data_IF_933538896593
#
_entry.id   IF_933538896593
#
_cell.length_a   1.000
_cell.length_b   1.000
_cell.length_c   1.000
_cell.angle_alpha   90.00
_cell.angle_beta   90.00
_cell.angle_gamma   90.00
#
_symmetry.space_group_name_H-M   'P 1'
#
loop_
_entity.id
_entity.type
_entity.pdbx_description
1 polymer ?
#
# COMPACT_ATOMS: atom_id res chain seq x y z
N UNK A 1 -40.89 23.71 -49.66
CA UNK A 1 -41.21 23.35 -47.64
C UNK A 1 -40.81 22.18 -47.15
N UNK A 2 -40.76 20.88 -48.45
CA UNK A 2 -40.39 19.39 -47.63
C UNK A 2 -39.19 20.04 -47.47
N UNK A 3 -37.61 20.29 -48.31
CA UNK A 3 -36.98 19.84 -47.56
C UNK A 3 -36.04 21.19 -46.67
N UNK A 4 -36.54 21.94 -46.30
CA UNK A 4 -36.25 23.05 -45.42
C UNK A 4 -36.74 22.58 -43.83
N UNK A 5 -37.85 21.69 -43.76
CA UNK A 5 -38.75 21.15 -42.15
C UNK A 5 -37.66 19.92 -42.12
N UNK A 6 -37.05 19.27 -43.64
CA UNK A 6 -36.50 17.80 -43.18
C UNK A 6 -34.97 18.14 -42.60
N UNK A 7 -34.03 19.18 -43.29
CA UNK A 7 -32.87 19.83 -42.36
C UNK A 7 -32.87 20.20 -40.97
N UNK A 8 -34.47 21.06 -40.83
CA UNK A 8 -34.56 21.76 -39.05
C UNK A 8 -34.72 19.85 -38.23
N UNK A 9 -35.50 19.03 -39.07
CA UNK A 9 -35.65 17.85 -38.10
C UNK A 9 -34.42 16.97 -37.88
N UNK A 10 -33.47 17.12 -39.05
CA UNK A 10 -31.71 16.98 -39.19
C UNK A 10 -30.59 17.27 -37.95
N UNK A 11 -31.05 18.28 -38.40
CA UNK A 11 -30.41 19.46 -37.63
C UNK A 11 -30.86 19.45 -35.75
N UNK A 12 -32.01 19.14 -35.34
CA UNK A 12 -32.39 18.78 -34.13
C UNK A 12 -32.20 17.52 -33.60
N UNK A 13 -32.51 16.82 -34.58
CA UNK A 13 -31.91 15.09 -33.93
C UNK A 13 -30.52 15.25 -33.85
N UNK A 14 -28.99 15.68 -34.73
CA UNK A 14 -27.61 16.18 -34.38
C UNK A 14 -27.59 16.86 -33.29
N UNK A 15 -28.23 17.55 -33.03
CA UNK A 15 -28.15 18.69 -31.67
C UNK A 15 -28.67 17.78 -30.69
N UNK A 16 -29.62 16.92 -30.23
CA UNK A 16 -29.85 15.90 -29.77
C UNK A 16 -29.34 15.16 -29.44
N UNK A 17 -28.96 14.72 -30.26
CA UNK A 17 -27.31 13.34 -30.09
C UNK A 17 -26.62 13.75 -29.31
N UNK A 18 -25.81 15.11 -29.98
CA UNK A 18 -25.08 15.96 -29.48
C UNK A 18 -24.86 16.48 -27.73
N UNK A 19 -26.14 16.71 -27.62
CA UNK A 19 -26.81 17.52 -26.06
C UNK A 19 -26.77 15.95 -25.30
N UNK A 20 -27.41 14.51 -25.55
CA UNK A 20 -26.83 13.97 -24.97
C UNK A 20 -26.02 12.95 -25.07
N UNK A 21 -24.79 13.09 -26.18
CA UNK A 21 -23.27 12.71 -25.87
C UNK A 21 -22.62 13.58 -24.89
N UNK A 22 -22.47 14.94 -24.59
CA UNK A 22 -22.49 15.66 -24.18
C UNK A 22 -23.14 15.39 -22.43
N UNK A 23 -23.90 15.72 -22.47
CA UNK A 23 -24.27 14.86 -21.12
C UNK A 23 -24.20 13.52 -20.63
N UNK A 24 -23.74 12.71 -21.76
CA UNK A 24 -23.24 11.48 -21.51
C UNK A 24 -21.37 11.14 -20.62
N UNK A 25 -21.05 12.17 -21.92
CA UNK A 25 -19.71 12.64 -21.21
C UNK A 25 -19.32 12.98 -19.86
N UNK A 26 -20.55 14.65 -20.04
CA UNK A 26 -20.33 14.88 -18.74
C UNK A 26 -20.72 14.40 -17.18
N UNK A 27 -21.40 13.08 -17.49
CA UNK A 27 -21.87 12.44 -17.07
C UNK A 27 -21.02 11.11 -16.09
N UNK A 28 -20.20 10.99 -17.36
CA UNK A 28 -18.89 10.62 -17.17
C UNK A 28 -17.78 11.09 -16.38
N UNK A 29 -17.64 12.53 -16.55
CA UNK A 29 -16.58 13.37 -15.21
C UNK A 29 -17.50 14.50 -14.53
N UNK A 30 -18.98 13.77 -13.96
CA UNK A 30 -19.65 14.13 -13.08
C UNK A 30 -19.97 12.79 -12.11
N UNK A 31 -19.30 11.48 -12.52
CA UNK A 31 -18.46 10.62 -11.22
C UNK A 31 -17.52 11.20 -10.78
N UNK A 32 -17.96 11.68 -9.51
CA UNK A 32 -16.78 12.25 -8.37
C UNK A 32 -15.94 11.51 -8.35
N UNK A 33 -14.76 11.26 -9.00
CA UNK A 33 -13.25 10.89 -8.61
C UNK A 33 -13.22 11.35 -7.03
N UNK A 34 -13.07 10.40 -6.06
CA UNK A 34 -12.68 10.36 -5.21
C UNK A 34 -10.72 10.53 -5.02
N UNK A 35 -10.63 11.58 -4.06
CA UNK A 35 -9.17 10.89 -3.77
C UNK A 35 -8.72 10.11 -2.97
N UNK A 36 -7.21 9.20 -3.07
CA UNK A 36 -6.84 8.56 -2.24
C UNK A 36 -5.42 9.46 -2.00
N UNK A 37 -5.86 8.79 -0.67
CA UNK A 37 -4.37 9.61 0.52
C UNK A 37 -4.13 8.46 1.42
N UNK A 38 -2.49 7.84 1.29
CA UNK A 38 -2.41 6.90 2.11
C UNK A 38 -0.74 7.61 2.49
N UNK A 39 -0.44 6.82 3.96
CA UNK A 39 0.70 6.97 4.56
C UNK A 39 1.93 6.18 4.08
N UNK A 40 3.40 6.81 3.73
CA UNK A 40 4.06 6.46 2.98
C UNK A 40 4.74 5.29 3.27
N UNK A 41 4.27 4.54 4.31
CA UNK A 41 4.61 2.86 5.17
C UNK A 41 3.91 1.43 4.11
N UNK A 42 3.50 2.18 2.80
CA UNK A 42 2.75 2.00 1.91
C UNK A 42 4.07 1.39 0.63
N UNK A 43 5.05 1.25 0.40
CA UNK A 43 6.36 1.67 0.00
C UNK A 43 6.26 2.13 -1.69
N UNK A 44 5.02 3.07 -1.86
CA UNK A 44 4.93 3.02 -3.02
C UNK A 44 5.85 4.22 -3.23
N UNK A 45 6.85 4.63 -4.22
CA UNK A 45 7.46 5.46 -4.70
C UNK A 45 6.52 6.77 -5.17
N UNK A 46 7.17 8.30 -4.27
CA UNK A 46 6.42 9.34 -4.35
C UNK A 46 6.37 9.51 -5.94
N UNK A 47 7.56 9.47 -6.90
CA UNK A 47 7.02 9.60 -8.01
C UNK A 47 5.68 8.80 -8.80
N UNK A 48 5.63 7.41 -8.69
CA UNK A 48 4.28 6.43 -8.92
C UNK A 48 3.33 7.26 -8.27
N UNK A 49 3.18 7.86 -7.13
CA UNK A 49 1.85 8.43 -6.41
C UNK A 49 1.70 9.61 -7.20
N UNK A 50 2.04 10.49 -7.44
CA UNK A 50 2.29 11.64 -8.31
C UNK A 50 1.88 11.22 -9.55
N UNK A 51 2.37 10.66 -10.14
CA UNK A 51 1.42 10.22 -11.48
C UNK A 51 0.31 9.84 -11.55
N UNK A 52 -0.14 9.14 -10.39
CA UNK A 52 -1.09 8.49 -10.08
C UNK A 52 -2.33 9.35 -9.45
N UNK A 53 -2.00 10.69 -9.19
CA UNK A 53 -2.73 11.43 -8.23
C UNK A 53 -3.47 10.89 -7.08
N UNK A 54 -2.16 9.81 -6.11
CA UNK A 54 -2.34 9.12 -4.59
C UNK A 54 -1.35 10.34 -4.31
N UNK A 55 -2.32 10.83 -2.88
CA UNK A 55 -1.30 11.58 -1.89
C UNK A 55 -0.17 10.94 -0.92
N UNK A 56 0.43 11.05 -1.10
CA UNK A 56 1.39 10.27 0.52
C UNK A 56 1.74 11.33 1.74
N UNK A 57 1.30 10.84 2.68
CA UNK A 57 1.19 11.36 4.30
C UNK A 57 2.42 10.53 4.52
N UNK A 58 3.84 11.43 4.54
CA UNK A 58 5.28 10.91 4.94
C UNK A 58 5.53 10.49 6.54
N UNK A 59 5.75 9.49 7.00
CA UNK A 59 6.15 9.15 8.32
C UNK A 59 7.41 9.84 8.48
N UNK A 60 8.47 9.25 9.43
CA UNK A 60 10.02 10.05 9.55
C UNK A 60 10.10 9.06 10.27
N UNK A 61 11.74 9.57 9.86
CA UNK A 61 12.92 9.17 10.60
C UNK A 61 14.06 9.65 11.44
N UNK A 62 14.02 9.10 12.20
CA UNK A 62 15.44 9.99 12.77
C UNK A 62 16.95 8.93 13.43
N UNK A 63 18.16 9.41 13.28
CA UNK A 63 19.19 8.69 13.89
C UNK A 63 19.44 9.09 15.03
N UNK A 64 19.40 10.06 15.34
CA UNK A 64 19.84 10.87 16.68
C UNK A 64 18.96 11.09 17.61
N UNK A 65 17.78 10.78 17.17
CA UNK A 65 16.35 10.91 18.16
C UNK A 65 16.22 12.88 18.20
N UNK A 66 16.52 13.31 17.40
CA UNK A 66 16.30 14.92 17.55
C UNK A 66 16.13 15.37 16.30
N UNK A 67 16.43 14.95 15.39
CA UNK A 67 16.54 15.76 14.12
C UNK A 67 15.38 14.42 13.14
N UNK A 68 14.23 15.05 12.84
CA UNK A 68 13.36 14.18 12.03
C UNK A 68 13.45 14.28 10.43
N UNK A 69 13.73 13.28 9.63
CA UNK A 69 13.47 13.49 8.28
C UNK A 69 12.74 13.02 7.89
N UNK A 70 11.77 14.04 6.65
CA UNK A 70 10.43 13.25 6.21
C UNK A 70 11.24 11.72 5.30
N UNK A 71 10.00 10.66 5.10
CA UNK A 71 10.74 9.51 3.88
C UNK A 71 10.23 10.32 2.58
N UNK A 72 11.21 9.95 1.55
CA UNK A 72 10.76 10.20 0.27
C UNK A 72 11.05 11.56 0.00
N UNK A 73 10.74 12.81 1.29
CA UNK A 73 11.44 14.51 1.01
C UNK A 73 12.79 14.74 1.54
N UNK A 74 12.72 14.54 2.69
CA UNK A 74 14.07 14.68 3.05
C UNK A 74 15.18 13.91 3.50
N UNK A 75 15.16 12.40 2.94
CA UNK A 75 15.98 10.94 2.42
C UNK A 75 15.28 10.31 2.13
N UNK A 76 16.27 10.31 0.68
CA UNK A 76 16.23 8.92 -0.59
C UNK A 76 16.44 7.38 0.72
N UNK A 77 15.66 6.71 -0.37
CA UNK A 77 16.13 5.30 0.02
C UNK A 77 17.62 4.92 0.11
N UNK A 78 18.08 5.06 -0.63
CA UNK A 78 19.36 4.67 -0.72
C UNK A 78 20.43 5.31 0.73
N UNK A 79 20.24 6.74 0.42
CA UNK A 79 20.93 7.35 1.71
C UNK A 79 20.83 6.86 2.73
N UNK A 80 19.45 6.39 3.26
CA UNK A 80 18.77 5.62 4.44
C UNK A 80 19.59 3.99 4.46
N UNK A 81 19.60 3.38 3.85
CA UNK A 81 19.94 2.20 4.03
C UNK A 81 21.42 2.08 4.05
N UNK A 82 22.13 3.00 3.13
CA UNK A 82 23.76 3.11 3.44
C UNK A 82 24.21 3.51 4.48
N UNK A 83 23.36 4.37 5.41
CA UNK A 83 23.77 4.61 6.59
C UNK A 83 23.20 3.13 7.69
N UNK A 84 22.55 2.96 7.15
CA UNK A 84 22.17 1.45 8.22
C UNK A 84 23.34 0.05 7.85
N UNK A 85 23.73 0.01 6.37
CA UNK A 85 24.93 -0.98 6.13
C UNK A 85 26.32 -0.12 6.12
N UNK A 86 26.21 0.65 6.26
CA UNK A 86 28.12 0.84 5.94
C UNK A 86 28.25 2.07 7.25
N UNK A 87 27.16 2.38 7.95
CA UNK A 87 27.71 2.96 9.31
C UNK A 87 27.03 2.56 10.52
N UNK A 88 26.45 1.11 10.48
CA UNK A 88 25.83 0.53 11.49
C UNK A 88 25.33 1.09 12.23
N UNK A 89 24.12 2.06 11.69
CA UNK A 89 23.33 2.95 12.26
C UNK A 89 21.63 2.22 12.10
N UNK A 90 21.47 2.45 13.59
CA UNK A 90 19.88 2.20 13.97
C UNK A 90 19.03 3.57 14.58
N UNK A 91 18.36 3.72 13.05
CA UNK A 91 17.18 4.81 13.10
C UNK A 91 16.14 4.08 13.81
N UNK A 92 15.57 5.34 14.20
CA UNK A 92 13.94 5.29 14.40
C UNK A 92 12.72 5.78 13.78
N UNK A 93 11.86 5.19 13.58
CA UNK A 93 10.47 6.07 13.19
C UNK A 93 9.62 6.53 14.14
N UNK A 94 9.31 7.58 13.69
CA UNK A 94 7.95 8.64 14.10
C UNK A 94 7.00 8.77 13.07
N UNK A 95 5.39 8.54 13.61
CA UNK A 95 3.80 8.49 13.02
C UNK A 95 3.96 10.18 12.33
N UNK A 96 3.32 10.13 11.34
CA UNK A 96 2.46 11.71 11.14
C UNK A 96 2.10 12.07 11.73
N UNK A 97 1.97 13.96 11.94
CA UNK A 97 0.97 14.38 12.83
C UNK A 97 -0.32 14.14 12.57
N UNK A 98 -1.07 15.14 13.35
CA UNK A 98 -2.44 14.95 12.77
C UNK A 98 -2.69 16.14 11.67
N UNK A 99 -1.69 17.02 11.97
CA UNK A 99 -1.63 18.32 10.93
C UNK A 99 -1.74 17.90 9.57
N UNK A 100 -0.33 16.98 9.50
CA UNK A 100 0.16 16.55 8.19
C UNK A 100 -1.34 15.62 7.09
N UNK A 101 -2.06 15.36 8.41
CA UNK A 101 -3.00 14.24 7.34
C UNK A 101 -4.44 15.41 7.11
N UNK A 102 -4.30 16.41 8.01
CA UNK A 102 -5.55 17.69 7.67
C UNK A 102 -4.86 18.33 6.61
N UNK A 103 -3.60 18.52 6.76
CA UNK A 103 -3.12 19.14 5.01
C UNK A 103 -3.28 18.54 3.83
N UNK A 104 -3.24 17.27 4.25
CA UNK A 104 -3.39 16.18 3.09
C UNK A 104 -4.66 15.77 2.71
N UNK A 105 -5.93 16.34 3.85
CA UNK A 105 -6.95 16.05 3.38
C UNK A 105 -7.96 16.96 2.65
N UNK A 106 -7.61 18.36 3.17
CA UNK A 106 -8.06 19.74 3.05
C UNK A 106 -8.32 20.12 1.94
N UNK A 107 -7.42 19.25 0.86
CA UNK A 107 -7.46 20.53 -0.50
C UNK A 107 -8.87 18.82 -1.37
N UNK A 108 -8.87 17.63 -1.13
CA UNK A 108 -10.13 17.43 -1.74
C UNK A 108 -11.08 17.69 -0.74
N UNK A 109 -11.54 18.38 0.00
CA UNK A 109 -12.47 19.03 1.11
C UNK A 109 -13.27 20.48 0.33
N UNK A 110 -11.87 20.94 -0.35
CA UNK A 110 -12.39 22.22 -0.23
C UNK A 110 -12.78 22.46 -1.81
N UNK A 111 -11.79 21.11 -2.47
CA UNK A 111 -12.81 20.65 -3.70
C UNK A 111 -13.69 20.18 -4.17
N UNK A 112 -14.66 19.95 -3.09
CA UNK A 112 -16.05 19.41 -2.87
C UNK A 112 -15.71 17.41 -3.11
N UNK A 113 -14.47 16.94 -3.37
CA UNK A 113 -14.33 15.68 -3.44
C UNK A 113 -14.29 15.16 -2.09
N UNK A 114 -15.04 13.61 -1.98
CA UNK A 114 -14.73 12.64 -1.26
C UNK A 114 -13.37 11.98 -1.14
N UNK A 115 -12.59 11.71 0.32
CA UNK A 115 -11.25 10.78 0.38
C UNK A 115 -11.85 10.20 0.99
N UNK A 116 -10.40 8.92 0.59
CA UNK A 116 -10.35 7.68 1.12
C UNK A 116 -8.73 8.26 1.52
N UNK A 117 -8.77 7.82 3.07
CA UNK A 117 -7.51 7.55 3.83
C UNK A 117 -7.20 6.44 4.22
N UNK A 118 -6.28 5.45 3.35
CA UNK A 118 -5.79 4.68 3.82
C UNK A 118 -4.56 4.79 4.26
N UNK A 119 -3.93 3.92 5.76
CA UNK A 119 -3.26 3.93 6.66
C UNK A 119 -2.64 2.96 6.95
N UNK A 120 -1.15 2.73 7.07
CA UNK A 120 -0.27 1.43 7.63
C UNK A 120 -1.52 0.80 9.07
N UNK A 121 -1.44 -0.59 9.58
CA UNK A 121 -1.91 -0.89 10.16
C UNK A 121 -1.49 -0.41 12.01
N UNK A 122 -2.83 -0.09 12.38
CA UNK A 122 -2.84 0.78 13.71
C UNK A 122 -2.51 -0.26 14.90
N UNK A 123 -1.95 -1.54 14.81
CA UNK A 123 -1.08 -2.10 15.87
C UNK A 123 0.64 -1.78 15.28
N UNK A 124 0.75 -1.44 14.80
CA UNK A 124 2.53 -1.06 14.49
C UNK A 124 2.71 0.80 14.42
N UNK A 125 1.86 1.56 13.99
CA UNK A 125 1.37 2.74 14.20
C UNK A 125 0.24 4.09 14.52
N UNK A 126 0.44 4.68 15.18
CA UNK A 126 -0.11 5.36 15.37
C UNK A 126 -0.91 6.48 14.24
N UNK A 127 -0.46 6.16 13.19
CA UNK A 127 -1.25 6.93 11.73
C UNK A 127 -2.70 7.18 11.68
N UNK A 128 -3.04 5.68 12.05
CA UNK A 128 -4.75 5.42 12.27
C UNK A 128 -5.48 6.52 12.75
N UNK A 129 -4.81 6.46 14.09
CA UNK A 129 -5.39 7.45 15.24
C UNK A 129 -5.17 9.24 14.98
N UNK A 130 -4.55 9.28 14.34
CA UNK A 130 -3.90 10.45 13.84
C UNK A 130 -4.43 11.05 12.57
N UNK A 131 -4.62 10.19 11.37
CA UNK A 131 -6.06 10.15 10.64
C UNK A 131 -7.05 10.73 10.82
N UNK A 132 -8.07 9.77 11.81
CA UNK A 132 -9.42 9.80 12.91
C UNK A 132 -9.38 11.22 13.12
N UNK A 133 -7.81 11.74 14.52
CA UNK A 133 -8.48 12.97 14.66
C UNK A 133 -8.30 14.25 13.51
N UNK A 134 -7.61 14.06 12.74
CA UNK A 134 -7.51 15.02 11.54
C UNK A 134 -9.21 15.08 10.88
N UNK A 135 -9.44 13.89 10.86
CA UNK A 135 -10.82 13.94 9.90
C UNK A 135 -12.36 14.73 11.07
N UNK A 136 -11.78 14.33 12.33
CA UNK A 136 -12.81 14.96 12.94
C UNK A 136 -13.05 16.39 12.99
N UNK A 137 -11.54 17.06 13.52
CA UNK A 137 -11.06 18.69 13.16
C UNK A 137 -11.55 19.20 12.28
N UNK A 138 -11.74 18.20 10.53
CA UNK A 138 -12.06 18.95 9.43
C UNK A 138 -13.45 18.54 9.14
N UNK A 139 -14.17 18.07 9.94
CA UNK A 139 -15.76 17.62 9.82
C UNK A 139 -16.29 18.62 10.74
N UNK A 140 -15.82 19.34 12.00
CA UNK A 140 -16.06 20.47 12.30
C UNK A 140 -16.28 21.60 11.73
N UNK A 141 -15.55 21.78 10.84
CA UNK A 141 -15.70 23.08 10.07
C UNK A 141 -16.53 22.81 8.52
N UNK A 142 -16.59 21.46 8.17
CA UNK A 142 -17.14 21.24 6.97
C UNK A 142 -17.87 19.68 7.67
N UNK A 143 -18.98 20.05 7.70
CA UNK A 143 -19.44 18.72 8.27
C UNK A 143 -20.31 17.24 6.99
N UNK A 144 -20.44 18.04 6.14
CA UNK A 144 -21.43 17.60 4.93
C UNK A 144 -19.90 16.84 3.86
N UNK A 145 -18.60 16.64 4.23
CA UNK A 145 -17.45 16.67 3.18
C UNK A 145 -17.04 15.20 3.97
N UNK A 146 -17.06 14.34 2.67
CA UNK A 146 -17.08 13.00 2.65
C UNK A 146 -15.61 12.39 2.85
N UNK A 147 -15.38 12.11 4.05
CA UNK A 147 -13.76 11.61 4.52
C UNK A 147 -14.00 10.08 4.99
N UNK A 148 -13.68 8.95 4.31
CA UNK A 148 -13.39 8.08 5.33
C UNK A 148 -11.97 7.89 5.37
N UNK A 149 -11.26 7.26 6.82
CA UNK A 149 -10.22 6.27 7.40
C UNK A 149 -10.31 4.99 7.24
N UNK A 150 -9.78 4.34 6.81
CA UNK A 150 -9.58 2.97 6.38
C UNK A 150 -7.98 2.32 7.20
N UNK A 151 -8.07 1.59 8.38
CA UNK A 151 -6.99 0.59 8.98
C UNK A 151 -6.87 -0.25 7.57
N UNK A 152 -5.49 -0.34 7.28
CA UNK A 152 -5.80 -1.32 6.24
C UNK A 152 -5.25 -3.02 7.04
N UNK A 153 -4.97 -2.71 8.11
CA UNK A 153 -4.56 -3.99 8.33
C UNK A 153 -3.20 -4.60 8.02
N UNK A 154 -2.48 -3.97 7.04
CA UNK A 154 -1.55 -4.41 6.36
C UNK A 154 -0.30 -3.52 6.62
N UNK A 155 0.71 -3.59 6.02
CA UNK A 155 2.05 -2.85 6.42
C UNK A 155 3.17 -3.21 4.70
N UNK A 156 3.62 -2.26 4.45
CA UNK A 156 4.83 -2.59 3.49
C UNK A 156 4.45 -3.20 2.00
N UNK A 157 5.03 -3.77 1.35
CA UNK A 157 4.51 -4.81 0.40
C UNK A 157 2.96 -5.26 -0.15
N UNK A 158 2.32 -5.42 1.14
CA UNK A 158 1.18 -5.75 0.86
C UNK A 158 0.13 -5.23 1.35
N UNK A 159 0.54 -3.91 2.39
CA UNK A 159 -0.05 -2.41 2.30
C UNK A 159 0.18 -1.53 0.45
N UNK A 160 1.51 -1.55 -0.14
CA UNK A 160 1.33 -1.39 -1.67
C UNK A 160 0.51 -1.92 -3.13
N UNK A 161 0.15 -3.43 -2.57
CA UNK A 161 -0.57 -3.92 -3.06
C UNK A 161 -2.64 -3.75 -2.59
N UNK A 162 -2.62 -3.19 -1.49
CA UNK A 162 -4.09 -2.70 -1.30
C UNK A 162 -4.47 -1.13 -1.85
N UNK A 163 -3.22 -0.69 -1.45
CA UNK A 163 -3.43 0.88 -2.06
C UNK A 163 -3.42 0.86 -3.98
N UNK A 164 -3.01 -0.17 -4.43
CA UNK A 164 -2.72 -0.32 -5.94
C UNK A 164 -4.52 -1.20 -6.54
N UNK A 165 -5.24 -2.02 -5.83
CA UNK A 165 -6.52 -1.73 -5.27
C UNK A 165 -7.52 -1.34 -5.72
N UNK A 166 -7.37 0.12 -4.33
CA UNK A 166 -7.78 1.01 -4.53
C UNK A 166 -7.90 2.28 -5.89
N UNK A 167 -6.49 2.39 -6.17
CA UNK A 167 -6.45 2.73 -7.37
C UNK A 167 -6.69 2.35 -8.97
N UNK A 168 -6.68 1.24 -9.11
CA UNK A 168 -7.38 0.15 -10.14
C UNK A 168 -8.79 0.66 -10.06
N UNK A 169 -9.64 0.41 -8.86
CA UNK A 169 -10.93 0.97 -8.62
C UNK A 169 -11.19 1.46 -9.24
N UNK A 170 -10.84 3.03 -8.51
CA UNK A 170 -10.82 4.37 -9.17
C UNK A 170 -10.81 4.61 -10.93
N UNK A 171 -9.74 3.96 -11.04
CA UNK A 171 -9.40 3.78 -12.96
C UNK A 171 -10.64 3.11 -13.53
N UNK A 172 -11.16 2.03 -12.74
CA UNK A 172 -12.51 1.51 -13.37
C UNK A 172 -13.61 2.01 -13.27
N UNK A 173 -13.60 3.21 -12.18
CA UNK A 173 -15.19 4.15 -11.95
C UNK A 173 -15.60 3.32 -11.47
N UNK A 174 -14.93 2.53 -10.17
CA UNK A 174 -15.84 2.27 -8.54
C UNK A 174 -16.28 3.38 -8.42
N UNK A 175 -17.52 3.63 -7.77
CA UNK A 175 -17.89 4.67 -6.77
C UNK A 175 -17.27 4.63 -4.98
N UNK A 176 -17.42 5.58 -4.68
CA UNK A 176 -16.22 5.99 -3.03
C UNK A 176 -17.08 5.15 -2.47
N UNK A 177 -18.52 4.59 -2.18
CA UNK A 177 -18.39 3.96 -1.02
C UNK A 177 -18.38 2.37 -1.46
N UNK A 178 -18.70 2.23 -3.05
CA UNK A 178 -18.13 0.52 -3.45
C UNK A 178 -16.71 0.06 -3.38
N UNK A 179 -15.89 1.13 -3.62
CA UNK A 179 -14.40 1.15 -3.22
C UNK A 179 -14.24 0.90 -2.03
N UNK A 180 -14.75 1.76 -0.54
CA UNK A 180 -14.50 1.68 1.01
C UNK A 180 -14.87 0.34 1.09
N UNK A 181 -16.08 -0.90 0.39
CA UNK A 181 -16.74 -1.92 0.60
C UNK A 181 -15.62 -3.16 0.44
N UNK A 182 -15.14 -2.53 -1.07
CA UNK A 182 -14.21 -3.65 -1.78
C UNK A 182 -13.07 -3.76 -0.89
N UNK A 183 -12.71 -2.63 0.17
CA UNK A 183 -11.16 -2.67 0.34
C UNK A 183 -11.24 -3.16 1.95
N UNK A 184 -12.46 -2.99 2.64
CA UNK A 184 -12.85 -3.04 3.67
C UNK A 184 -13.22 -4.89 3.81
N UNK A 185 -13.72 -5.11 2.67
CA UNK A 185 -13.26 -7.16 2.09
C UNK A 185 -12.22 -7.60 2.10
N UNK A 186 -11.43 -7.08 1.16
CA UNK A 186 -10.07 -7.35 1.04
C UNK A 186 -8.95 -7.57 1.96
N UNK A 187 -8.98 -6.31 3.09
CA UNK A 187 -7.68 -6.19 3.72
C UNK A 187 -7.43 -7.35 4.72
N UNK A 188 -8.58 -7.91 5.15
CA UNK A 188 -8.24 -9.35 6.16
C UNK A 188 -7.49 -10.43 5.47
N UNK A 189 -7.36 -10.55 3.81
CA UNK A 189 -6.87 -11.73 3.33
C UNK A 189 -5.52 -11.54 2.60
N UNK A 190 -5.19 -9.59 2.59
CA UNK A 190 -4.04 -9.71 2.59
C UNK A 190 -2.55 -10.13 3.52
N UNK A 191 -1.56 -10.53 3.04
CA UNK A 191 -0.36 -11.53 3.32
C UNK A 191 0.81 -10.66 3.43
N UNK A 192 1.82 -10.41 4.27
CA UNK A 192 3.36 -10.87 3.75
C UNK A 192 4.23 -11.72 4.77
N UNK A 193 5.11 -12.09 3.92
CA UNK A 193 6.02 -13.43 4.52
C UNK A 193 7.25 -13.24 4.16
N UNK A 194 8.43 -12.57 4.83
CA UNK A 194 9.46 -12.36 4.82
C UNK A 194 10.48 -12.97 5.22
N UNK A 195 12.13 -13.11 4.69
CA UNK A 195 13.23 -13.04 5.88
C UNK A 195 14.34 -11.81 5.84
N UNK A 196 14.69 -12.25 7.17
CA UNK A 196 15.40 -11.17 7.23
C UNK A 196 16.67 -12.07 8.05
N UNK A 197 18.11 -10.73 7.75
CA UNK A 197 18.90 -11.68 9.11
C UNK A 197 18.79 -12.21 10.51
N UNK A 198 18.39 -11.17 11.02
CA UNK A 198 17.74 -11.22 12.50
C UNK A 198 16.57 -10.65 13.00
N UNK A 199 16.30 -10.89 13.67
CA UNK A 199 15.64 -10.13 14.58
C UNK A 199 15.82 -9.10 15.55
N UNK A 200 16.60 -8.53 15.43
CA UNK A 200 17.48 -7.29 16.27
C UNK A 200 16.52 -6.38 16.19
N UNK A 201 16.34 -6.21 14.91
CA UNK A 201 15.47 -4.87 14.24
C UNK A 201 14.05 -4.33 14.68
N UNK A 202 13.51 -5.69 15.07
CA UNK A 202 11.75 -6.35 15.20
C UNK A 202 11.65 -5.74 16.74
N UNK A 203 12.98 -6.29 17.43
CA UNK A 203 13.05 -6.15 19.27
C UNK A 203 13.49 -5.23 19.05
N UNK A 204 14.24 -4.54 18.61
CA UNK A 204 14.45 -2.55 19.52
C UNK A 204 13.27 -1.96 18.85
N UNK A 205 12.89 -1.83 17.64
CA UNK A 205 11.82 -1.29 16.94
C UNK A 205 10.11 -1.48 18.22
N UNK A 206 10.71 -2.90 19.10
CA UNK A 206 9.26 -2.74 19.72
C UNK A 206 7.93 -2.87 18.74
N UNK A 207 8.08 -3.82 17.23
CA UNK A 207 6.66 -4.12 17.07
C UNK A 207 7.33 -5.92 16.95
N UNK A 208 7.54 -6.08 17.25
CA UNK A 208 7.96 -7.88 17.59
C UNK A 208 6.69 -8.09 18.56
N UNK A 209 5.60 -8.51 18.38
CA UNK A 209 4.49 -9.36 19.23
C UNK A 209 5.28 -9.24 20.76
N UNK A 210 4.50 -9.57 22.00
CA UNK A 210 4.84 -9.49 23.35
C UNK A 210 5.20 -11.16 23.33
N UNK A 211 4.87 -11.88 22.27
CA UNK A 211 4.70 -13.36 22.65
C UNK A 211 6.51 -14.12 22.24
N UNK A 212 6.80 -13.70 23.92
CA UNK A 212 7.99 -13.85 24.12
C UNK A 212 9.03 -15.06 23.59
N UNK A 213 9.34 -14.69 22.67
CA UNK A 213 10.70 -15.18 21.67
C UNK A 213 11.56 -14.96 22.38
N UNK A 214 12.12 -15.46 23.46
CA UNK A 214 13.62 -15.06 24.11
C UNK A 214 14.35 -16.05 22.80
N UNK A 215 14.92 -15.01 21.94
CA UNK A 215 15.68 -15.04 21.01
C UNK A 215 17.23 -15.22 22.17
N UNK A 216 17.40 -16.53 21.69
CA UNK A 216 18.92 -16.89 22.24
C UNK A 216 19.87 -16.63 21.42
N UNK A 217 20.67 -14.76 20.78
CA UNK A 217 20.75 -14.79 20.17
C UNK A 217 22.11 -15.69 19.85
N UNK A 218 22.33 -16.48 19.91
CA UNK A 218 23.43 -17.49 19.89
C UNK A 218 23.27 -19.01 18.34
N UNK A 219 22.11 -18.79 18.16
CA UNK A 219 22.16 -19.35 16.53
C UNK A 219 21.85 -18.84 15.68
N UNK A 220 22.91 -18.78 14.60
CA UNK A 220 23.15 -18.09 13.12
C UNK A 220 22.05 -18.56 12.82
N UNK A 221 20.38 -18.43 12.93
CA UNK A 221 19.31 -18.90 12.14
C UNK A 221 18.65 -17.61 11.81
N UNK A 222 18.13 -17.50 10.65
CA UNK A 222 17.34 -16.62 9.94
C UNK A 222 16.42 -17.04 10.37
N UNK A 223 15.31 -15.68 10.35
CA UNK A 223 13.46 -15.91 10.53
C UNK A 223 12.90 -15.77 9.27
N UNK A 224 12.16 -16.45 9.75
CA UNK A 224 10.86 -16.22 8.64
C UNK A 224 9.74 -15.48 9.52
N UNK A 225 9.06 -14.46 9.07
CA UNK A 225 8.05 -13.54 9.33
C UNK A 225 6.66 -13.75 8.51
N UNK A 226 5.77 -13.42 9.13
CA UNK A 226 4.36 -13.53 8.87
C UNK A 226 3.98 -12.32 9.25
N UNK A 227 3.11 -11.07 8.60
CA UNK A 227 1.85 -10.86 8.61
C UNK A 227 0.68 -11.11 8.57
N UNK A 228 -0.40 -10.98 9.31
CA UNK A 228 -1.52 -11.46 8.88
C UNK A 228 -2.58 -10.76 10.26
N UNK A 229 -3.41 -10.19 9.65
CA UNK A 229 -4.82 -9.63 10.22
C UNK A 229 -3.62 -8.14 10.99
N UNK A 230 -3.09 -7.54 11.06
CA UNK A 230 -2.33 -6.64 11.33
C UNK A 230 -1.13 -6.62 11.81
N UNK A 231 -1.04 -7.96 12.39
CA UNK A 231 0.18 -8.26 13.25
C UNK A 231 0.94 -9.14 12.93
N UNK A 232 2.46 -8.70 13.29
CA UNK A 232 3.59 -10.07 12.93
C UNK A 232 3.75 -11.12 13.98
N UNK A 233 3.80 -12.42 13.24
CA UNK A 233 4.43 -13.60 14.25
C UNK A 233 5.37 -14.12 13.73
N UNK A 234 6.31 -15.38 14.43
CA UNK A 234 7.05 -15.80 13.69
C UNK A 234 6.87 -17.03 12.51
N UNK A 235 7.10 -17.29 11.65
CA UNK A 235 7.04 -18.32 10.54
C UNK A 235 7.89 -19.60 10.36
N UNK A 236 8.78 -19.31 11.56
CA UNK A 236 10.01 -20.42 11.86
C UNK A 236 11.41 -19.81 11.63
N UNK A 237 12.11 -20.58 11.42
CA UNK A 237 14.16 -20.01 11.27
C UNK A 237 14.45 -20.97 9.88
N UNK A 238 15.32 -20.28 9.21
CA UNK A 238 16.24 -21.66 8.40
C UNK A 238 17.46 -21.16 8.82
N UNK A 239 18.47 -21.79 8.11
CA UNK A 239 20.02 -22.02 8.44
C UNK A 239 20.61 -20.93 7.35
N UNK A 240 20.22 -20.81 6.31
CA UNK A 240 20.86 -20.43 5.18
C UNK A 240 19.50 -19.45 4.61
N UNK A 241 20.06 -18.13 3.91
CA UNK A 241 19.17 -17.03 3.29
C UNK A 241 18.14 -18.17 2.20
N UNK A 242 19.07 -18.27 0.86
CA UNK A 242 18.51 -19.66 0.06
C UNK A 242 17.08 -20.27 0.58
N UNK A 243 17.26 -20.59 1.69
CA UNK A 243 16.26 -21.87 2.50
C UNK A 243 15.26 -21.17 2.94
N UNK A 244 15.49 -19.88 3.53
CA UNK A 244 14.48 -18.29 4.03
C UNK A 244 13.48 -18.69 2.62
N UNK A 245 14.34 -17.67 1.91
CA UNK A 245 13.47 -17.39 0.18
C UNK A 245 12.82 -18.77 0.26
N UNK A 246 13.06 -20.29 -0.39
CA UNK A 246 11.99 -20.98 -0.82
C UNK A 246 11.09 -21.51 0.10
N UNK A 247 11.13 -21.16 1.69
CA UNK A 247 10.11 -21.53 2.60
C UNK A 247 8.90 -20.01 2.58
N UNK A 248 9.40 -19.03 2.04
CA UNK A 248 8.44 -17.87 2.10
C UNK A 248 7.60 -18.38 0.97
N UNK A 249 8.27 -18.69 -0.25
CA UNK A 249 7.49 -19.40 -1.58
C UNK A 249 6.56 -20.17 -1.11
N UNK A 250 6.89 -21.33 -0.63
CA UNK A 250 6.56 -22.25 -0.16
C UNK A 250 4.78 -22.34 0.63
N UNK A 251 5.48 -21.01 1.90
CA UNK A 251 4.00 -20.44 2.39
C UNK A 251 3.27 -19.62 1.92
N UNK A 252 3.54 -18.54 0.90
CA UNK A 252 2.41 -17.82 0.13
C UNK A 252 2.14 -18.54 -0.69
N UNK A 253 2.12 -19.92 -1.47
CA UNK A 253 1.94 -20.57 -2.45
C UNK A 253 0.61 -21.38 -1.60
N UNK A 254 1.11 -22.27 -0.06
CA UNK A 254 -0.18 -22.76 1.07
C UNK A 254 -1.22 -21.88 1.25
N UNK A 255 -0.67 -20.82 1.30
CA UNK A 255 -1.69 -19.57 2.02
C UNK A 255 -2.36 -19.46 0.69
N UNK A 256 -2.27 -18.81 -0.24
CA UNK A 256 -3.00 -18.70 -1.57
C UNK A 256 -4.06 -19.87 -2.01
N UNK A 257 -3.14 -21.36 -1.87
CA UNK A 257 -4.32 -22.61 -2.22
C UNK A 257 -5.65 -22.75 -0.49
N UNK A 258 -5.07 -22.19 0.26
CA UNK A 258 -5.92 -22.35 1.63
C UNK A 258 -7.42 -21.58 1.42
N UNK A 259 -7.13 -20.66 0.49
CA UNK A 259 -8.06 -19.97 0.24
C UNK A 259 -9.10 -20.06 -0.93
N UNK A 260 -9.00 -21.43 -1.35
CA UNK A 260 -9.81 -21.89 -2.14
C UNK A 260 -10.41 -21.43 -3.63
N UNK A 261 -9.35 -19.71 -3.66
CA UNK A 261 -8.85 -19.11 -4.72
C UNK A 261 -8.14 -19.34 -5.90
N UNK A 262 -8.45 -19.53 -7.33
CA UNK A 262 -7.31 -19.55 -8.00
C UNK A 262 -6.43 -18.12 -7.92
N UNK A 263 -4.95 -18.23 -8.22
CA UNK A 263 -4.04 -18.03 -8.38
C UNK A 263 -4.21 -16.17 -9.09
N UNK A 264 -4.38 -16.52 -10.47
CA UNK A 264 -4.80 -15.89 -10.96
C UNK A 264 -6.11 -14.40 -10.47
N UNK A 265 -6.41 -14.36 -9.54
CA UNK A 265 -7.22 -13.91 -8.36
C UNK A 265 -6.79 -13.30 -7.86
N UNK A 266 -5.11 -13.08 -7.28
CA UNK A 266 -4.37 -12.51 -6.83
C UNK A 266 -3.35 -11.39 -7.32
N UNK A 267 -3.32 -10.52 -6.78
CA UNK A 267 -1.90 -9.82 -6.93
C UNK A 267 -0.93 -9.85 -6.03
N UNK A 268 0.20 -10.28 -6.15
CA UNK A 268 1.50 -10.63 -5.75
C UNK A 268 2.43 -9.95 -6.24
N UNK A 269 3.46 -9.65 -5.01
CA UNK A 269 4.86 -8.83 -5.30
C UNK A 269 5.76 -8.78 -4.84
N UNK A 270 6.94 -8.89 -5.30
CA UNK A 270 7.88 -8.88 -4.24
C UNK A 270 8.64 -7.79 -3.55
N UNK A 271 8.35 -7.40 -2.45
CA UNK A 271 9.14 -6.52 -1.41
C UNK A 271 10.85 -7.00 -0.85
N UNK A 272 11.72 -5.61 -1.43
CA UNK A 272 12.83 -5.96 -0.79
C UNK A 272 13.82 -4.47 -0.20
N UNK A 273 14.88 -4.60 0.52
CA UNK A 273 15.64 -2.93 0.91
C UNK A 273 15.98 -2.80 0.03
N UNK A 274 17.69 -3.76 -0.16
CA UNK A 274 18.83 -3.19 -0.56
C UNK A 274 19.35 -3.76 -1.65
N UNK A 275 19.55 -5.13 -2.17
CA UNK A 275 19.43 -5.81 -2.97
C UNK A 275 18.92 -5.85 -4.58
N UNK A 276 18.77 -4.94 -5.23
CA UNK A 276 17.75 -5.39 -6.38
C UNK A 276 18.06 -6.39 -7.34
N UNK A 277 19.72 -6.48 -7.15
CA UNK A 277 20.03 -8.16 -8.02
C UNK A 277 19.48 -9.34 -7.51
N UNK A 278 19.45 -9.31 -6.28
CA UNK A 278 18.93 -10.33 -5.29
C UNK A 278 17.23 -10.97 -5.70
N UNK A 279 17.09 -9.33 -4.97
CA UNK A 279 15.24 -9.53 -5.70
C UNK A 279 15.16 -9.45 -6.76
N UNK A 280 15.51 -9.17 -8.20
CA UNK A 280 15.12 -9.19 -9.64
C UNK A 280 15.33 -11.57 -9.26
N UNK A 281 16.54 -11.99 -8.94
CA UNK A 281 16.39 -13.23 -9.23
C UNK A 281 15.42 -13.58 -8.03
N UNK A 282 15.22 -13.16 -7.35
CA UNK A 282 13.90 -13.84 -6.15
C UNK A 282 12.94 -13.83 -7.25
N UNK A 283 12.05 -12.32 -7.87
CA UNK A 283 11.21 -12.52 -8.85
C UNK A 283 10.72 -13.28 -9.18
N UNK A 284 12.56 -14.19 -10.49
CA UNK A 284 12.35 -15.01 -11.57
C UNK A 284 12.27 -16.24 -10.59
N UNK A 285 12.53 -16.79 -9.00
CA UNK A 285 12.07 -17.84 -8.45
C UNK A 285 10.86 -17.97 -8.53
N UNK A 286 9.94 -17.19 -7.86
CA UNK A 286 8.70 -16.73 -7.41
C UNK A 286 7.88 -17.12 -9.13
N UNK A 287 7.88 -16.45 -9.41
CA UNK A 287 6.97 -15.93 -11.04
C UNK A 287 7.25 -18.09 -11.43
N UNK A 288 8.42 -18.76 -11.27
CA UNK A 288 8.79 -20.09 -11.55
C UNK A 288 8.25 -20.90 -11.08
N UNK A 289 8.14 -20.92 -9.72
CA UNK A 289 7.35 -21.99 -8.67
C UNK A 289 5.61 -21.83 -8.34
N UNK A 290 5.53 -19.96 -8.58
CA UNK A 290 3.76 -19.99 -8.45
C UNK A 290 3.54 -19.91 -9.96
N UNK A 291 3.92 -19.54 -10.84
CA UNK A 291 3.23 -20.05 -12.06
C UNK A 291 2.63 -18.95 -13.02
N UNK A 292 2.69 -17.38 -12.02
CA UNK A 292 1.81 -16.45 -12.46
C UNK A 292 3.11 -15.21 -12.75
N UNK A 293 2.53 -14.26 -13.31
CA UNK A 293 3.32 -12.73 -13.43
C UNK A 293 3.25 -12.19 -12.34
N UNK A 294 4.33 -11.77 -11.58
CA UNK A 294 4.21 -10.21 -10.35
C UNK A 294 3.67 -9.05 -11.12
N UNK A 295 2.97 -8.54 -10.18
CA UNK A 295 2.45 -7.46 -10.64
C UNK A 295 3.62 -6.26 -11.08
N UNK A 296 4.67 -6.32 -10.77
CA UNK A 296 5.74 -5.50 -11.36
C UNK A 296 6.10 -5.50 -12.29
N UNK A 297 6.22 -7.09 -12.93
CA UNK A 297 6.28 -7.04 -14.28
C UNK A 297 5.25 -6.97 -15.39
N UNK A 298 3.59 -7.02 -14.88
CA UNK A 298 2.89 -6.83 -15.27
C UNK A 298 2.51 -5.31 -15.92
N UNK A 299 2.35 -4.38 -14.74
CA UNK A 299 2.00 -3.16 -14.64
C UNK A 299 3.20 -2.11 -14.79
N UNK A 300 3.49 -0.98 -14.39
CA UNK A 300 4.20 -0.25 -14.17
C UNK A 300 4.59 0.06 -12.95
N UNK A 301 4.43 -0.82 -11.89
CA UNK A 301 4.47 -1.04 -10.15
C UNK A 301 5.47 -0.55 -9.72
N UNK A 302 5.85 0.07 -9.23
CA UNK A 302 7.54 0.62 -8.34
C UNK A 302 7.18 0.78 -6.98
N UNK A 303 7.99 -0.47 -6.68
CA UNK A 303 7.49 -0.07 -4.91
C UNK A 303 9.09 -0.54 -4.54
N UNK A 304 9.61 0.13 -2.82
CA UNK A 304 10.39 -0.79 -2.58
C UNK A 304 10.36 -0.57 -0.94
N UNK A 305 11.02 -1.41 -0.54
CA UNK A 305 10.39 -1.60 1.44
C UNK A 305 10.56 -0.04 1.57
N UNK A 306 9.71 0.61 1.96
CA UNK A 306 9.77 1.61 2.98
C UNK A 306 10.53 2.22 3.97
N UNK A 307 12.12 3.20 4.19
CA UNK A 307 12.33 3.23 5.13
C UNK A 307 11.76 3.40 6.55
N UNK A 308 10.55 3.56 6.84
CA UNK A 308 9.91 2.98 8.22
C UNK A 308 10.31 1.85 8.31
N UNK A 309 9.48 1.17 7.55
CA UNK A 309 9.18 -0.54 7.60
C UNK A 309 10.89 -1.13 7.76
N UNK A 310 11.70 -0.44 6.95
CA UNK A 310 13.47 -0.78 7.10
C UNK A 310 13.87 -0.47 8.85
N UNK A 311 13.44 0.57 9.21
CA UNK A 311 13.94 1.19 10.68
C UNK A 311 13.32 -0.42 11.41
N UNK A 312 12.20 -0.86 11.58
CA UNK A 312 12.10 -2.51 12.15
C UNK A 312 12.17 -3.60 11.59
N UNK A 313 12.50 -3.45 10.36
CA UNK A 313 13.00 -5.17 9.66
C UNK A 313 14.60 -5.42 9.58
N UNK A 314 15.51 -4.06 9.48
CA UNK A 314 16.75 -4.01 9.04
C UNK A 314 16.47 -3.85 7.43
N UNK A 315 17.85 -4.06 6.97
CA UNK A 315 18.27 -3.71 5.69
C UNK A 315 18.58 -4.75 4.80
N UNK A 316 18.43 -5.85 4.94
CA UNK A 316 18.12 -6.78 4.58
C UNK A 316 16.64 -7.90 4.47
N UNK A 317 15.90 -6.79 4.57
CA UNK A 317 14.51 -7.57 4.65
C UNK A 317 14.07 -8.13 2.94
N UNK A 318 13.83 -9.29 2.87
CA UNK A 318 13.27 -9.97 1.34
C UNK A 318 12.00 -10.53 1.49
N UNK A 319 10.59 -10.24 0.70
CA UNK A 319 9.79 -11.28 0.85
C UNK A 319 8.56 -11.07 0.11
N UNK A 320 7.36 -11.89 0.27
CA UNK A 320 6.23 -11.99 -0.89
C UNK A 320 5.53 -10.96 -0.18
N UNK A 321 4.68 -10.65 -0.32
CA UNK A 321 3.27 -9.97 -0.62
C UNK A 321 2.13 -10.88 -1.10
N UNK A 322 0.97 -10.76 -0.91
CA UNK A 322 -0.32 -11.15 -1.88
C UNK A 322 -1.64 -10.46 -1.74
N UNK A 323 -2.38 -10.62 -2.62
CA UNK A 323 -4.02 -9.38 -1.91
C UNK A 323 -4.95 -9.79 -2.92
N UNK A 324 -6.02 -10.76 -2.71
CA UNK A 324 -7.05 -10.75 -3.49
C UNK A 324 -7.39 -9.44 -4.12
N UNK A 325 -7.71 -9.78 -5.77
CA UNK A 325 -7.75 -8.71 -6.62
C UNK A 325 -9.67 -8.37 -6.18
N UNK A 326 -9.63 -6.94 -6.58
CA UNK A 326 -10.90 -6.28 -6.04
C UNK A 326 -11.83 -6.78 -6.64
N UNK A 327 -11.65 -7.51 -7.83
CA UNK A 327 -12.69 -8.25 -9.05
C UNK A 327 -13.37 -9.08 -8.44
N UNK A 328 -12.63 -10.03 -7.48
CA UNK A 328 -13.18 -11.13 -6.64
C UNK A 328 -14.41 -10.82 -5.73
N UNK A 329 -14.66 -9.71 -5.38
CA UNK A 329 -15.89 -8.79 -4.22
C UNK A 329 -16.65 -8.78 -5.47
N UNK A 330 -18.55 -9.15 -4.84
CA UNK A 330 -19.61 -9.29 -5.90
C UNK A 330 -19.79 -7.90 -4.55
N UNK A 331 -20.05 -7.02 -5.69
CA UNK A 331 -21.27 -5.86 -4.67
C UNK A 331 -22.22 -6.16 -4.83
#
# INVERSE_FOLDING_TARGET
LGDVYKRQFENYVLSSQLTKQIVFTTRRIIYIMFDIITDSACDIVREYAETHNLKLVPLYTTFDGVNYLKEQYDITHDEFYRRMTDEGAFPKSSLPSVQDFVDAIMPSVEAGRPAIVCTITSYFSGSYNSACTAKDIILEDHPDAKVTVINSLLNSASFSLFIYQALQMRKAGYSYEDTIKVLEAIRNDGRIMFTTESLEYLSKGGRLAKTAITITSKLSLRPIIVMKEGEIGLGGFTRTRNKGKSNVIDMIQKYIESKGMPIENWDITVGYCTNLEEAEKYRDDVEAQLGVKLLERREDFKTRISIISGCHTGPYALGIACIPKYTTIRL
#
